data_IF_973786416043
#
_entry.id   IF_973786416043
#
_cell.length_a   1.000
_cell.length_b   1.000
_cell.length_c   1.000
_cell.angle_alpha   90.00
_cell.angle_beta   90.00
_cell.angle_gamma   90.00
#
_symmetry.space_group_name_H-M   'P 1'
#
loop_
_entity.id
_entity.type
_entity.pdbx_description
1 polymer ?
#
# COMPACT_ATOMS: atom_id res chain seq x y z
N UNK A 1 -7.21 6.29 4.83
CA UNK A 1 -5.90 5.35 5.39
C UNK A 1 -5.20 5.31 4.05
N UNK A 2 -4.83 4.23 3.52
CA UNK A 2 -3.85 4.03 2.30
C UNK A 2 -3.52 4.92 1.27
N UNK A 3 -4.81 4.51 0.55
CA UNK A 3 -5.08 5.61 -0.88
C UNK A 3 -4.80 7.10 -0.54
N UNK A 4 -5.61 7.14 0.62
CA UNK A 4 -5.36 8.50 1.01
C UNK A 4 -3.99 9.33 1.51
N UNK A 5 -3.16 8.32 1.71
CA UNK A 5 -1.61 9.06 2.37
C UNK A 5 -0.91 9.01 1.23
N UNK A 6 -1.38 8.10 0.32
CA UNK A 6 -0.84 8.39 -0.90
C UNK A 6 -0.94 9.55 -1.92
N UNK A 7 -2.10 10.04 -1.99
CA UNK A 7 -2.90 11.24 -2.47
C UNK A 7 -2.19 12.44 -1.60
N UNK A 8 -2.53 11.98 -0.30
CA UNK A 8 -2.05 13.73 0.83
C UNK A 8 -0.20 13.63 0.41
N UNK A 9 0.43 12.43 0.94
CA UNK A 9 1.88 12.79 0.54
C UNK A 9 2.21 12.40 2.19
N UNK A 10 1.23 11.93 2.81
CA UNK A 10 1.90 11.83 4.27
C UNK A 10 1.97 10.23 4.73
N UNK A 11 2.71 10.02 4.81
CA UNK A 11 2.85 8.54 5.60
C UNK A 11 1.90 8.07 6.88
N UNK A 12 1.73 8.99 7.61
CA UNK A 12 1.16 8.86 9.13
C UNK A 12 -0.49 8.77 9.08
N UNK A 13 -0.64 9.34 8.25
CA UNK A 13 -2.09 9.23 7.53
C UNK A 13 -2.77 7.13 7.16
N UNK A 14 -1.46 6.87 6.41
CA UNK A 14 -1.18 5.15 6.10
C UNK A 14 -0.67 4.54 6.94
N UNK A 15 -0.10 4.77 8.11
CA UNK A 15 0.74 3.92 8.74
C UNK A 15 -0.47 3.28 10.11
N UNK A 16 -1.48 3.56 10.43
CA UNK A 16 -2.68 3.35 11.51
C UNK A 16 -3.26 1.39 10.37
N UNK A 17 -2.92 1.97 9.03
CA UNK A 17 -3.56 0.40 8.33
C UNK A 17 -2.48 -0.86 8.18
N UNK A 18 -0.93 -0.43 8.55
CA UNK A 18 -0.32 -1.39 8.61
C UNK A 18 0.05 -2.02 9.83
N UNK A 19 0.42 -3.31 9.73
CA UNK A 19 1.08 -3.99 11.19
C UNK A 19 2.53 -3.24 11.66
N UNK A 20 2.98 -3.43 12.38
CA UNK A 20 4.01 -2.91 12.33
C UNK A 20 5.25 -3.49 12.28
N UNK A 21 5.33 -4.47 11.96
CA UNK A 21 6.33 -5.56 10.88
C UNK A 21 5.42 -5.82 9.87
N UNK A 22 5.17 -5.15 9.16
CA UNK A 22 4.52 -5.13 7.74
C UNK A 22 5.91 -4.79 6.49
N UNK A 23 5.51 -5.72 5.61
CA UNK A 23 7.08 -6.02 5.00
C UNK A 23 6.44 -5.85 3.09
N UNK A 24 7.18 -5.12 2.12
CA UNK A 24 6.49 -4.97 1.64
C UNK A 24 8.11 -5.38 0.26
N UNK A 25 7.32 -5.82 -0.97
CA UNK A 25 8.49 -6.51 -2.22
C UNK A 25 7.39 -6.44 -3.35
N UNK A 26 8.45 -5.95 -4.36
CA UNK A 26 8.14 -5.85 -5.72
C UNK A 26 9.30 -5.41 -6.55
N UNK A 27 8.79 -4.93 -7.70
CA UNK A 27 10.26 -4.12 -8.77
C UNK A 27 9.64 -2.77 -8.59
N UNK A 28 10.88 -1.65 -8.20
CA UNK A 28 10.90 -0.50 -8.36
C UNK A 28 11.76 -0.19 -9.64
N UNK A 29 11.27 0.63 -10.74
CA UNK A 29 11.93 0.84 -12.09
C UNK A 29 13.21 -0.20 -12.38
N UNK A 30 12.84 -1.85 -12.49
CA UNK A 30 13.40 -2.83 -12.85
C UNK A 30 14.06 -3.34 -11.58
N UNK A 31 14.51 -2.65 -10.62
CA UNK A 31 15.52 -2.94 -10.09
C UNK A 31 14.32 -4.02 -8.19
N UNK A 32 15.18 -4.73 -7.78
CA UNK A 32 13.83 -5.66 -6.66
C UNK A 32 14.25 -4.65 -5.41
N UNK A 33 12.85 -4.45 -5.18
CA UNK A 33 12.79 -3.47 -4.11
C UNK A 33 12.33 -4.30 -2.61
N UNK A 34 13.12 -4.52 -2.06
CA UNK A 34 12.94 -5.81 -0.71
C UNK A 34 12.88 -4.65 0.37
N UNK A 35 11.69 -5.11 1.84
CA UNK A 35 12.00 -4.29 2.77
C UNK A 35 10.76 -4.61 3.86
N UNK A 36 10.84 -3.45 4.56
CA UNK A 36 9.83 -3.32 5.66
C UNK A 36 8.72 -2.19 4.78
N UNK A 37 7.95 -1.75 5.40
CA UNK A 37 6.71 -0.74 4.57
C UNK A 37 7.74 0.79 5.33
N UNK A 38 8.55 0.69 5.97
CA UNK A 38 9.10 1.87 6.13
C UNK A 38 9.90 2.70 4.88
N UNK A 39 9.89 2.04 3.71
CA UNK A 39 10.44 1.96 2.42
C UNK A 39 9.55 2.74 1.45
N UNK A 40 7.61 2.06 1.47
CA UNK A 40 6.89 3.15 1.42
C UNK A 40 6.64 3.98 1.82
N UNK A 41 6.70 4.33 2.94
CA UNK A 41 6.46 5.77 4.06
C UNK A 41 7.52 6.94 3.64
N UNK A 42 8.79 6.21 3.72
CA UNK A 42 10.08 7.45 3.32
C UNK A 42 9.53 7.78 1.43
N UNK A 43 9.29 6.71 0.64
CA UNK A 43 8.59 7.38 -0.74
C UNK A 43 7.17 7.99 -0.39
N UNK A 44 6.20 8.26 0.29
CA UNK A 44 5.11 9.06 0.31
C UNK A 44 5.72 10.04 0.45
N UNK A 45 6.29 10.36 1.86
CA UNK A 45 6.67 11.90 2.35
C UNK A 45 7.63 12.46 1.27
N UNK A 46 8.40 11.61 0.94
CA UNK A 46 9.55 12.27 -0.21
C UNK A 46 8.64 12.90 -1.62
N UNK A 47 8.13 11.85 -2.16
CA UNK A 47 7.33 12.32 -3.54
C UNK A 47 5.74 13.36 -3.01
N UNK A 48 5.72 13.30 -1.56
CA UNK A 48 4.70 14.32 -1.43
C UNK A 48 3.22 14.50 -1.93
N UNK A 49 2.21 15.07 -2.08
CA UNK A 49 0.65 15.21 -2.36
C UNK A 49 0.68 15.31 -3.96
N UNK A 50 -0.52 14.49 -4.00
CA UNK A 50 -0.90 14.07 -5.54
C UNK A 50 -1.99 14.49 -5.42
N UNK A 51 -3.14 15.19 -6.05
CA UNK A 51 -4.06 15.57 -5.89
C UNK A 51 -4.85 14.95 -7.22
N UNK A 52 -4.09 13.77 -8.19
CA UNK A 52 -4.62 13.17 -9.71
C UNK A 52 -4.72 11.48 -8.96
N UNK A 53 -4.13 11.84 -8.11
CA UNK A 53 -4.12 10.07 -7.52
C UNK A 53 -5.59 9.58 -7.43
N UNK A 54 -6.07 8.49 -8.85
CA UNK A 54 -6.76 7.87 -8.56
C UNK A 54 -6.62 6.60 -8.40
N UNK A 55 -7.47 5.80 -7.70
CA UNK A 55 -7.56 4.50 -6.87
C UNK A 55 -8.57 4.09 -7.23
N UNK A 56 -8.52 2.29 -7.51
CA UNK A 56 -9.40 1.37 -7.16
C UNK A 56 -9.40 0.10 -6.07
N UNK A 57 -10.11 0.03 -4.79
CA UNK A 57 -10.10 -1.17 -4.13
C UNK A 57 -11.08 -1.95 -4.34
N UNK A 58 -10.44 -3.37 -4.68
CA UNK A 58 -10.95 -4.31 -5.12
C UNK A 58 -10.56 -5.55 -3.91
N UNK A 59 -11.78 -5.86 -3.16
CA UNK A 59 -11.27 -7.08 -1.84
C UNK A 59 -11.67 -8.42 -2.87
N UNK A 60 -10.42 -9.30 -3.08
CA UNK A 60 -10.03 -10.37 -4.08
C UNK A 60 -11.06 -11.67 -3.14
N UNK A 61 -10.90 -11.62 -1.14
CA UNK A 61 -11.33 -12.96 -0.69
C UNK A 61 -11.02 -12.15 1.00
N UNK A 62 -11.91 -12.91 1.52
CA UNK A 62 -11.97 -12.62 2.57
C UNK A 62 -12.19 -14.39 3.51
N UNK A 63 -11.48 -15.03 4.46
CA UNK A 63 -11.77 -16.54 4.72
C UNK A 63 -11.35 -15.70 6.48
N UNK A 64 -12.65 -15.67 7.28
CA UNK A 64 -12.53 -15.52 8.61
C UNK A 64 -11.94 -14.38 9.26
N UNK A 65 -9.99 -14.28 9.42
CA UNK A 65 -9.46 -12.91 10.00
C UNK A 65 -8.32 -13.08 8.78
N UNK A 66 -8.37 -13.65 7.62
CA UNK A 66 -7.78 -12.96 7.05
C UNK A 66 -8.28 -12.69 5.51
N UNK A 67 -7.75 -11.62 4.60
CA UNK A 67 -8.24 -10.90 3.58
C UNK A 67 -7.29 -10.83 2.55
N UNK A 68 -7.40 -11.09 1.24
CA UNK A 68 -6.67 -10.34 -0.01
C UNK A 68 -7.38 -9.33 -0.66
N UNK A 69 -6.71 -8.22 -0.60
CA UNK A 69 -7.14 -6.88 -1.13
C UNK A 69 -6.13 -5.94 -2.34
N UNK A 70 -6.45 -6.01 -3.82
CA UNK A 70 -5.75 -5.54 -4.78
C UNK A 70 -5.80 -4.07 -4.55
N UNK A 71 -5.17 -3.07 -4.60
CA UNK A 71 -5.86 -1.33 -5.38
C UNK A 71 -4.41 -1.06 -5.81
N UNK A 72 -5.28 -0.58 -7.37
CA UNK A 72 -5.00 0.13 -8.41
C UNK A 72 -4.81 1.15 -7.76
N UNK A 73 -3.32 2.15 -8.08
CA UNK A 73 -3.42 3.32 -7.90
C UNK A 73 -2.79 3.69 -9.52
N UNK A 74 -4.18 4.56 -9.89
CA UNK A 74 -3.96 4.50 -11.33
C UNK A 74 -3.40 5.77 -12.25
N UNK A 75 -2.83 6.42 -11.46
CA UNK A 75 -2.03 8.17 -11.63
C UNK A 75 -0.92 8.14 -10.19
N UNK A 76 -0.50 7.59 -9.87
CA UNK A 76 0.20 8.12 -8.71
C UNK A 76 1.64 8.65 -8.90
N UNK A 77 2.07 9.74 -9.15
CA UNK A 77 3.02 10.64 -9.81
C UNK A 77 2.94 10.37 -11.17
N UNK A 78 2.14 10.32 -12.19
CA UNK A 78 2.41 9.52 -13.43
C UNK A 78 2.59 8.17 -13.72
N UNK A 79 2.57 7.38 -12.08
CA UNK A 79 3.05 5.98 -12.16
C UNK A 79 1.39 5.17 -11.77
N UNK A 80 1.49 4.12 -12.80
CA UNK A 80 0.63 2.64 -12.49
C UNK A 80 0.99 1.92 -11.60
N UNK A 81 0.14 1.65 -10.07
CA UNK A 81 0.99 0.70 -9.20
C UNK A 81 -0.19 -0.18 -9.35
N UNK A 82 0.06 -1.98 -9.21
CA UNK A 82 -1.06 -2.26 -8.32
C UNK A 82 -0.51 -3.71 -7.47
N UNK A 83 -1.05 -3.04 -6.80
CA UNK A 83 -0.78 -3.60 -5.05
C UNK A 83 -2.17 -4.45 -4.86
N UNK A 84 -1.16 -5.31 -4.08
CA UNK A 84 -1.65 -6.76 -3.40
C UNK A 84 -1.61 -6.88 -2.04
N UNK A 85 -2.37 -6.65 -1.30
CA UNK A 85 -2.41 -6.23 0.60
C UNK A 85 -2.60 -7.81 0.89
N UNK A 86 -1.69 -8.41 1.77
CA UNK A 86 -2.56 -9.25 2.79
C UNK A 86 -2.87 -8.76 3.87
N UNK A 87 -4.26 -8.90 4.19
CA UNK A 87 -4.65 -8.15 5.83
C UNK A 87 -5.05 -9.22 7.22
N UNK A 88 -4.70 -9.20 7.58
CA UNK A 88 -4.41 -9.87 9.16
C UNK A 88 -5.94 -8.74 10.00
N UNK A 89 -7.23 -9.58 10.67
CA UNK A 89 -7.87 -8.90 11.92
C UNK A 89 -7.34 -9.40 12.74
N UNK A 90 -6.34 -8.32 13.39
CA UNK A 90 -5.68 -8.28 14.83
C UNK A 90 -6.59 -7.32 15.80
N UNK A 91 -7.07 -7.98 17.20
CA UNK A 91 -7.51 -7.36 18.08
C UNK A 91 -8.71 -7.14 17.63
N UNK A 92 -9.43 -7.42 16.48
CA UNK A 92 -10.57 -6.72 15.71
C UNK A 92 -10.60 -5.91 15.08
N UNK A 93 -9.17 -5.46 14.71
CA UNK A 93 -8.91 -4.54 13.38
C UNK A 93 -8.21 -5.11 12.23
N UNK A 94 -8.76 -4.91 10.97
CA UNK A 94 -8.09 -5.19 9.72
C UNK A 94 -6.41 -4.62 9.90
N UNK A 95 -5.65 -5.27 9.69
CA UNK A 95 -3.91 -4.58 9.28
C UNK A 95 -3.51 -5.26 8.59
N UNK A 96 -2.75 -4.54 7.38
CA UNK A 96 -1.89 -5.16 6.05
C UNK A 96 -0.64 -5.38 6.98
N UNK A 97 -0.40 -6.73 6.68
CA UNK A 97 0.66 -7.49 7.19
C UNK A 97 1.49 -7.83 5.88
N UNK A 98 1.45 -7.82 4.92
CA UNK A 98 2.19 -7.54 3.88
C UNK A 98 2.08 -6.94 2.27
N UNK A 99 2.48 -6.71 1.62
CA UNK A 99 2.27 -5.97 0.55
C UNK A 99 3.12 -6.71 -0.83
N UNK A 100 3.11 -6.95 -2.15
CA UNK A 100 2.92 -7.06 -3.34
C UNK A 100 2.92 -5.95 -4.74
N UNK A 101 3.95 -5.67 -5.11
CA UNK A 101 3.19 -4.76 -5.94
C UNK A 101 4.03 -4.79 -7.05
N UNK A 102 3.30 -4.17 -8.06
CA UNK A 102 3.39 -4.19 -9.67
C UNK A 102 3.53 -2.71 -10.22
N UNK A 103 4.59 -2.50 -10.68
CA UNK A 103 5.14 -0.80 -11.26
C UNK A 103 5.06 -1.32 -12.93
N UNK A 104 4.04 -0.66 -13.55
CA UNK A 104 3.92 -0.69 -15.17
C UNK A 104 5.19 0.55 -15.51
#
# INVERSE_FOLDING_TARGET
>A
MYVEGCREGKSDIMKPAFHKDATMYGYLNGELSVGSIENLYGAVDQFGADSNTKARVDVLSIEGTAATVRVTLEDWHGIVFTDFHSLLKIDGEWKIIAKVFHQY
#
